data_IF_789293133571
#
_entry.id   IF_789293133571
#
_cell.length_a   1.000
_cell.length_b   1.000
_cell.length_c   1.000
_cell.angle_alpha   90.00
_cell.angle_beta   90.00
_cell.angle_gamma   90.00
#
_symmetry.space_group_name_H-M   'P 1'
#
loop_
_entity.id
_entity.type
_entity.pdbx_description
1 polymer ?
#
# COMPACT_ATOMS: atom_id res chain seq x y z
N UNK A 1 -11.31 20.90 0.82
CA UNK A 1 -10.55 20.06 0.98
C UNK A 1 -8.85 20.64 1.14
N UNK A 2 -9.08 21.47 0.99
CA UNK A 2 -7.46 22.45 0.66
C UNK A 2 -7.40 22.69 2.85
N UNK A 3 -8.61 23.30 2.84
CA UNK A 3 -8.91 23.78 4.48
C UNK A 3 -8.52 22.58 5.57
N UNK A 4 -8.67 21.35 5.18
CA UNK A 4 -9.03 20.14 5.80
C UNK A 4 -7.39 19.84 6.20
N UNK A 5 -6.37 20.49 5.27
CA UNK A 5 -5.08 19.82 5.50
C UNK A 5 -4.25 21.53 5.93
N UNK A 6 -4.92 22.02 6.42
CA UNK A 6 -4.51 23.02 7.45
C UNK A 6 -4.66 24.32 6.11
N UNK A 7 -4.69 24.62 4.88
CA UNK A 7 -5.04 25.55 4.29
C UNK A 7 -3.79 25.15 3.32
N UNK A 8 -3.12 24.74 3.15
CA UNK A 8 -1.78 24.08 2.18
C UNK A 8 -1.90 23.55 1.67
N UNK A 9 -1.98 23.91 0.40
CA UNK A 9 -2.14 23.04 -1.14
C UNK A 9 -0.62 22.35 -1.35
N UNK A 10 0.19 22.30 -0.82
CA UNK A 10 1.26 21.20 -0.72
C UNK A 10 1.43 19.64 0.12
N UNK A 11 0.24 19.99 1.34
CA UNK A 11 0.05 19.19 1.98
C UNK A 11 -1.20 18.19 1.57
N UNK A 12 -2.11 18.71 0.50
CA UNK A 12 -3.21 18.23 0.08
C UNK A 12 -2.07 16.99 -1.28
N UNK A 13 -0.95 17.82 -1.32
CA UNK A 13 -0.52 16.58 -2.44
C UNK A 13 -0.07 16.00 -2.11
N UNK A 14 0.92 16.24 -1.23
CA UNK A 14 2.09 14.80 -0.32
C UNK A 14 0.79 13.66 0.13
N UNK A 15 -0.58 14.05 0.35
CA UNK A 15 -1.60 12.74 1.39
C UNK A 15 -1.92 12.56 -0.57
N UNK A 16 -2.53 13.05 -1.22
CA UNK A 16 -2.33 12.07 -2.73
C UNK A 16 -1.03 11.41 -3.26
N UNK A 17 -0.22 12.02 -3.16
CA UNK A 17 0.91 10.68 -3.89
C UNK A 17 1.28 9.94 -2.43
N UNK A 18 0.99 10.16 -1.25
CA UNK A 18 0.42 9.00 -0.41
C UNK A 18 -0.47 7.90 -0.45
N UNK A 19 -1.17 8.26 -0.98
CA UNK A 19 -2.57 7.49 -1.35
C UNK A 19 -2.32 6.77 -2.47
N UNK A 20 -1.37 7.11 -3.52
CA UNK A 20 -1.22 7.04 -4.62
C UNK A 20 -0.20 5.47 -4.71
N UNK A 21 0.61 5.62 -3.58
CA UNK A 21 1.73 4.95 -3.10
C UNK A 21 0.94 3.66 -2.07
N UNK A 22 0.30 4.14 -1.27
CA UNK A 22 -0.37 2.55 -0.46
C UNK A 22 -1.54 2.14 -1.74
N UNK A 23 -2.07 2.84 -2.54
CA UNK A 23 -3.22 2.23 -3.39
C UNK A 23 -2.15 1.10 -4.34
N UNK A 24 -0.70 1.56 -4.83
CA UNK A 24 -0.31 0.38 -5.84
C UNK A 24 0.34 -0.59 -4.83
N UNK A 25 0.51 -0.25 -3.52
CA UNK A 25 1.53 -1.24 -2.95
C UNK A 25 0.40 -2.61 -2.35
N UNK A 26 -1.14 -1.86 -1.89
CA UNK A 26 -1.93 -2.59 -2.05
C UNK A 26 -1.90 -3.51 -2.82
N UNK A 27 -2.39 -3.06 -4.40
CA UNK A 27 -2.47 -3.62 -5.75
C UNK A 27 -1.32 -5.06 -5.56
N UNK A 28 0.18 -4.50 -5.17
CA UNK A 28 1.12 -5.90 -5.71
C UNK A 28 1.03 -6.54 -4.21
N UNK A 29 0.49 -6.46 -3.36
CA UNK A 29 0.26 -7.35 -1.66
C UNK A 29 -1.12 -8.18 -2.44
N UNK A 30 -2.11 -7.60 -2.67
CA UNK A 30 -3.71 -8.65 -2.85
C UNK A 30 -2.49 -9.25 -4.65
N UNK A 31 -2.51 -8.57 -5.61
CA UNK A 31 -2.92 -9.51 -7.01
C UNK A 31 -1.58 -9.88 -7.23
N UNK A 32 -0.28 -8.81 -6.84
CA UNK A 32 0.92 -9.44 -7.60
C UNK A 32 2.30 -9.69 -6.39
N UNK A 33 1.64 -10.50 -5.54
CA UNK A 33 2.86 -10.66 -4.01
C UNK A 33 4.02 -11.09 -4.92
N UNK A 34 4.21 -11.99 -6.10
CA UNK A 34 5.60 -12.77 -6.30
C UNK A 34 6.66 -11.29 -6.78
N UNK A 35 6.02 -10.40 -7.24
CA UNK A 35 6.91 -9.14 -7.76
C UNK A 35 7.37 -9.12 -5.89
N UNK A 36 7.03 -8.73 -4.86
CA UNK A 36 7.52 -8.46 -3.65
C UNK A 36 8.21 -10.04 -3.28
N UNK A 37 8.29 -10.98 -3.40
CA UNK A 37 8.83 -12.05 -3.24
C UNK A 37 10.43 -11.94 -3.88
N UNK A 38 10.44 -11.32 -5.12
CA UNK A 38 11.04 -12.08 -6.17
C UNK A 38 12.25 -10.11 -5.75
N UNK A 39 11.69 -9.17 -5.54
CA UNK A 39 12.07 -7.63 -5.23
C UNK A 39 13.38 -7.93 -3.74
N UNK A 40 12.27 -8.64 -2.87
CA UNK A 40 12.91 -8.61 -1.55
C UNK A 40 13.77 -9.84 -1.14
N UNK A 41 13.82 -10.99 -2.10
CA UNK A 41 14.43 -12.60 -1.79
C UNK A 41 13.67 -12.72 -0.58
N UNK A 42 12.20 -13.15 -0.09
CA UNK A 42 12.17 -13.60 0.97
C UNK A 42 11.74 -14.92 1.02
N UNK A 43 11.51 -15.42 -0.50
CA UNK A 43 11.51 -16.96 -0.94
C UNK A 43 9.58 -17.40 -1.08
N UNK A 44 9.20 -18.07 -1.80
CA UNK A 44 8.19 -18.31 -2.19
C UNK A 44 7.03 -18.92 -1.37
N UNK A 45 7.13 -19.12 -0.09
CA UNK A 45 6.60 -20.10 0.81
C UNK A 45 6.12 -18.28 1.93
N UNK A 46 6.50 -17.01 1.19
CA UNK A 46 6.48 -16.09 2.09
C UNK A 46 5.28 -15.37 1.24
N UNK A 47 3.96 -15.44 0.00
CA UNK A 47 2.89 -15.09 -0.10
C UNK A 47 2.05 -15.12 0.74
N UNK A 48 1.36 -16.12 1.64
CA UNK A 48 0.30 -16.02 2.97
C UNK A 48 0.71 -14.91 3.40
N UNK A 49 2.18 -14.76 4.18
CA UNK A 49 2.39 -13.77 4.94
C UNK A 49 2.29 -12.12 4.69
N UNK A 50 3.07 -12.06 3.32
CA UNK A 50 2.48 -10.56 2.31
C UNK A 50 1.46 -10.63 1.85
N UNK A 51 0.22 -11.22 1.97
CA UNK A 51 -0.93 -11.10 1.77
C UNK A 51 -1.07 -10.45 2.98
N UNK A 52 -1.24 -11.34 4.45
CA UNK A 52 -1.73 -10.99 5.71
C UNK A 52 -1.49 -9.96 6.05
N UNK A 53 0.10 -9.56 5.97
CA UNK A 53 0.45 -8.55 6.35
C UNK A 53 0.21 -6.90 5.78
N UNK A 54 0.68 -7.48 4.67
CA UNK A 54 0.40 -6.01 3.52
C UNK A 54 -0.93 -5.55 3.38
N UNK A 55 -2.16 -7.18 3.58
CA UNK A 55 -3.43 -6.38 3.62
C UNK A 55 -3.78 -6.54 4.58
N UNK A 56 -3.47 -5.49 6.08
CA UNK A 56 -3.86 -5.18 7.29
C UNK A 56 -4.92 -4.27 6.89
N UNK A 57 -5.23 -3.74 5.74
CA UNK A 57 -6.19 -3.48 4.95
C UNK A 57 -7.59 -4.80 4.63
N UNK A 58 -7.80 -5.71 5.06
CA UNK A 58 -8.52 -6.93 4.78
C UNK A 58 -9.72 -6.58 5.41
N UNK A 59 -11.01 -5.56 4.93
CA UNK A 59 -12.42 -5.74 5.63
C UNK A 59 -12.43 -7.42 5.76
N UNK A 60 -12.15 -8.23 7.18
CA UNK A 60 -12.70 -8.71 7.54
C UNK A 60 -13.60 -9.03 9.00
N UNK A 61 -15.04 -7.70 7.78
CA UNK A 61 -16.40 -7.62 8.22
C UNK A 61 -16.86 -6.57 7.03
#
# INVERSE_FOLDING_TARGET
MVENFGGSTLYLILYIIQLLGLSFYSYLVLFNPKKIINDYQVGDGAIAPIRLIGSFIVPIV
#
